data_IF_947615742447
#
_entry.id   IF_947615742447
#
_cell.length_a   1.000
_cell.length_b   1.000
_cell.length_c   1.000
_cell.angle_alpha   90.00
_cell.angle_beta   90.00
_cell.angle_gamma   90.00
#
_symmetry.space_group_name_H-M   'P 1'
#
loop_
_entity.id
_entity.type
_entity.pdbx_description
1 polymer ?
#
# COMPACT_ATOMS: atom_id res chain seq x y z
N UNK A 1 26.22 15.14 -0.31
CA UNK A 1 24.69 14.21 -0.88
C UNK A 1 23.71 14.72 -0.37
N UNK A 2 22.50 15.19 -1.01
CA UNK A 2 21.58 16.03 -1.11
C UNK A 2 20.43 15.24 -0.38
N UNK A 3 19.68 15.92 0.37
CA UNK A 3 18.15 14.77 1.15
C UNK A 3 17.24 14.21 0.19
N UNK A 4 16.93 12.79 0.81
CA UNK A 4 16.14 12.10 -0.30
C UNK A 4 14.73 11.92 0.52
N UNK A 5 14.10 12.75 -0.20
CA UNK A 5 12.16 12.94 0.22
C UNK A 5 11.41 11.35 -1.23
N UNK A 6 10.73 10.52 -0.19
CA UNK A 6 9.88 8.99 -0.70
C UNK A 6 8.75 10.11 -1.05
N UNK A 7 8.38 9.93 -2.27
CA UNK A 7 6.90 10.14 -3.03
C UNK A 7 6.19 8.95 -2.24
N UNK A 8 4.68 8.86 -2.18
CA UNK A 8 3.75 8.14 -2.41
C UNK A 8 3.69 7.51 -3.62
N UNK A 9 3.28 5.90 -4.02
CA UNK A 9 3.13 5.46 -5.16
C UNK A 9 2.11 5.92 -6.25
N UNK A 10 2.23 6.05 -7.28
CA UNK A 10 1.24 6.44 -8.03
C UNK A 10 0.29 5.26 -8.63
N UNK A 11 -0.77 6.01 -8.31
CA UNK A 11 -2.03 4.39 -8.70
C UNK A 11 -2.89 4.89 -8.82
N UNK A 12 -3.90 4.32 -9.28
CA UNK A 12 -5.25 4.87 -9.43
C UNK A 12 -6.06 4.86 -8.81
N UNK A 13 -7.47 5.32 -8.72
CA UNK A 13 -8.05 5.41 -7.78
C UNK A 13 -8.62 4.13 -7.31
N UNK A 14 -8.04 4.53 -5.85
CA UNK A 14 -8.55 2.68 -4.78
C UNK A 14 -10.04 2.61 -4.79
N UNK A 15 -10.09 1.00 -4.55
CA UNK A 15 -11.69 0.78 -4.66
C UNK A 15 -11.68 0.14 -3.80
N UNK A 16 -12.74 0.21 -3.27
CA UNK A 16 -13.17 -0.52 -1.77
C UNK A 16 -13.06 -1.73 -1.43
N UNK A 17 -13.03 -2.60 -2.38
CA UNK A 17 -12.61 -4.01 -2.01
C UNK A 17 -11.02 -3.84 -2.54
N UNK A 18 -9.86 -3.22 -2.60
CA UNK A 18 -8.57 -2.99 -2.51
C UNK A 18 -8.02 -2.43 -0.81
N UNK A 19 -7.11 -3.57 -0.51
CA UNK A 19 -6.61 -2.88 1.04
C UNK A 19 -5.43 -3.03 0.80
N UNK A 20 -4.82 -1.73 1.11
CA UNK A 20 -3.50 -1.61 0.80
C UNK A 20 -2.90 -1.43 2.39
N UNK A 21 -1.48 -2.68 2.64
CA UNK A 21 -1.18 -2.81 4.05
C UNK A 21 0.46 -1.63 4.12
N UNK A 22 -0.22 -0.76 5.04
CA UNK A 22 0.25 0.22 5.75
C UNK A 22 1.54 -0.85 7.04
N UNK A 23 2.62 -0.05 7.13
CA UNK A 23 3.16 -0.60 8.22
C UNK A 23 2.52 -0.43 10.08
N UNK A 24 1.89 0.78 9.98
CA UNK A 24 0.93 1.30 11.26
C UNK A 24 -0.39 0.37 11.03
N UNK A 25 -1.11 -0.07 10.14
CA UNK A 25 -1.92 -1.17 10.41
C UNK A 25 -2.60 -2.18 10.93
N UNK A 26 -3.43 -2.36 11.50
CA UNK A 26 -3.75 -2.68 12.81
C UNK A 26 -3.95 -4.42 12.32
N UNK A 27 -3.47 -5.64 12.02
CA UNK A 27 -4.19 -7.42 11.61
C UNK A 27 -5.59 -7.39 11.71
N UNK A 28 -6.07 -7.66 13.19
CA UNK A 28 -7.29 -7.76 13.25
C UNK A 28 -8.52 -6.71 12.45
N UNK A 29 -8.05 -5.46 12.12
CA UNK A 29 -8.39 -4.35 11.70
C UNK A 29 -9.31 -4.59 10.50
N UNK A 30 -7.94 -4.85 10.07
CA UNK A 30 -7.78 -5.98 8.39
C UNK A 30 -8.76 -7.24 7.82
N UNK A 31 -8.78 -8.13 8.56
CA UNK A 31 -9.14 -9.33 8.89
C UNK A 31 -10.57 -8.74 8.70
N UNK A 32 -11.21 -7.98 9.71
CA UNK A 32 -12.81 -7.69 9.98
C UNK A 32 -13.49 -6.83 8.88
N UNK A 33 -12.30 -5.93 8.40
CA UNK A 33 -12.90 -5.18 7.00
C UNK A 33 -12.86 -6.65 5.89
N UNK A 34 -11.70 -7.04 5.45
CA UNK A 34 -12.12 -7.95 4.63
C UNK A 34 -13.17 -8.99 4.89
N UNK A 35 -13.68 -9.46 6.28
CA UNK A 35 -15.02 -10.08 6.56
C UNK A 35 -16.07 -9.08 6.36
N UNK A 36 -16.28 -7.48 6.45
CA UNK A 36 -17.07 -7.27 6.18
C UNK A 36 -17.69 -7.12 4.58
N UNK A 37 -16.82 -6.55 3.74
CA UNK A 37 -16.33 -6.56 2.32
C UNK A 37 -17.10 -7.59 1.54
N UNK A 38 -16.69 -8.77 2.24
CA UNK A 38 -17.07 -10.13 0.88
C UNK A 38 -18.42 -10.52 2.00
N UNK A 39 -18.75 -10.34 3.53
CA UNK A 39 -20.30 -10.82 3.68
C UNK A 39 -21.18 -9.97 3.70
N UNK A 40 -20.99 -9.12 3.77
CA UNK A 40 -22.34 -7.93 4.22
C UNK A 40 -22.23 -6.52 2.98
N UNK A 41 -21.06 -6.40 2.44
CA UNK A 41 -20.96 -5.53 0.96
C UNK A 41 -20.90 -6.65 -0.24
N UNK A 42 -20.88 -7.62 -0.42
CA UNK A 42 -21.25 -9.11 -1.30
C UNK A 42 -20.22 -8.77 -2.27
N UNK A 43 -18.81 -8.44 -1.62
CA UNK A 43 -17.81 -7.88 -2.93
C UNK A 43 -16.98 -9.23 -3.06
N UNK A 44 -17.53 -10.13 -4.24
CA UNK A 44 -17.14 -11.58 -4.75
C UNK A 44 -15.35 -12.06 -4.88
N UNK A 45 -14.92 -10.54 -4.43
CA UNK A 45 -13.19 -10.77 -4.47
C UNK A 45 -12.80 -9.59 -3.68
N UNK A 46 -11.96 -9.73 -2.96
CA UNK A 46 -10.88 -8.59 -2.29
C UNK A 46 -9.50 -8.07 -2.29
N UNK A 47 -8.73 -7.52 -2.61
CA UNK A 47 -7.57 -7.25 -3.04
C UNK A 47 -6.80 -7.22 -1.78
N UNK A 48 -5.43 -7.73 -1.59
CA UNK A 48 -4.65 -7.26 0.05
C UNK A 48 -3.48 -6.79 -0.82
N UNK A 49 -2.82 -5.96 -1.18
CA UNK A 49 -1.48 -4.85 -1.61
C UNK A 49 -0.56 -5.16 -0.22
N UNK A 50 0.46 -5.57 -0.98
CA UNK A 50 1.87 -5.10 0.15
C UNK A 50 2.76 -4.88 -0.91
N UNK A 51 3.46 -3.67 -0.77
CA UNK A 51 4.63 -3.35 -1.24
C UNK A 51 5.96 -3.60 -0.63
N UNK A 52 7.03 -4.24 -1.11
CA UNK A 52 8.14 -4.10 -0.68
C UNK A 52 8.20 -4.80 0.95
N UNK A 53 8.35 -4.35 2.35
CA UNK A 53 8.93 -4.66 3.20
C UNK A 53 7.40 -5.45 3.73
N UNK A 54 6.18 -4.86 3.08
CA UNK A 54 4.73 -5.46 3.29
C UNK A 54 4.73 -6.48 3.16
N UNK A 55 5.45 -7.05 1.94
CA UNK A 55 4.45 -8.45 1.41
C UNK A 55 4.32 -9.04 2.46
N UNK A 56 5.37 -9.56 2.99
CA UNK A 56 5.36 -10.73 3.87
C UNK A 56 3.95 -10.54 4.97
N UNK A 57 3.49 -9.62 5.50
CA UNK A 57 2.75 -8.97 6.27
C UNK A 57 1.20 -8.73 5.64
N UNK A 58 1.21 -8.82 4.56
CA UNK A 58 -0.12 -8.65 3.44
C UNK A 58 -0.39 -10.59 3.23
N UNK A 59 0.19 -11.21 3.23
CA UNK A 59 0.53 -12.76 3.23
C UNK A 59 0.06 -13.09 4.42
N UNK A 60 0.39 -12.88 5.67
CA UNK A 60 -0.22 -13.33 7.04
C UNK A 60 -1.66 -13.24 7.50
N UNK A 61 -1.83 -11.52 6.63
CA UNK A 61 -3.23 -11.13 6.74
C UNK A 61 -4.33 -11.80 6.07
N UNK A 62 -3.73 -11.96 5.06
CA UNK A 62 -4.12 -13.18 3.89
C UNK A 62 -5.04 -14.58 4.37
N UNK A 63 -3.80 -15.24 4.70
CA UNK A 63 -3.97 -16.58 5.61
C UNK A 63 -4.52 -16.34 6.85
N UNK A 64 -4.72 -15.64 7.69
CA UNK A 64 -5.62 -15.12 8.90
C UNK A 64 -7.15 -14.62 8.15
N UNK A 65 -7.41 -14.15 7.29
CA UNK A 65 -8.41 -14.19 7.06
C UNK A 65 -9.70 -14.85 6.16
N UNK A 66 -8.39 -15.95 5.51
CA UNK A 66 -9.04 -17.36 5.23
C UNK A 66 -9.17 -17.79 6.46
N UNK A 67 -8.70 -18.15 7.41
CA UNK A 67 -8.88 -18.81 8.40
C UNK A 67 -10.34 -18.57 9.50
N UNK A 68 -10.33 -17.15 9.20
CA UNK A 68 -11.61 -16.61 9.84
C UNK A 68 -12.37 -16.68 9.25
N UNK A 69 -12.47 -17.08 7.88
CA UNK A 69 -13.86 -17.48 6.95
C UNK A 69 -14.41 -18.80 6.81
N UNK A 70 -13.32 -19.60 7.80
CA UNK A 70 -13.75 -20.71 7.61
C UNK A 70 -12.94 -21.59 6.43
N UNK A 71 -12.37 -21.02 6.07
CA UNK A 71 -11.52 -21.73 4.88
C UNK A 71 -12.39 -21.82 3.74
N UNK A 72 -13.28 -20.53 3.66
CA UNK A 72 -14.31 -20.87 2.54
C UNK A 72 -13.93 -19.72 1.12
N UNK A 73 -13.19 -19.59 1.23
CA UNK A 73 -12.11 -18.63 0.54
C UNK A 73 -11.24 -18.77 -0.12
N UNK A 74 -10.84 -18.60 -1.38
CA UNK A 74 -9.74 -19.36 -2.53
C UNK A 74 -8.57 -18.18 -1.94
N UNK A 75 -7.29 -18.34 -2.10
CA UNK A 75 -6.61 -17.19 -2.12
C UNK A 75 -5.81 -17.46 -3.47
N UNK A 76 -5.47 -16.51 -3.98
CA UNK A 76 -5.00 -16.05 -5.51
C UNK A 76 -3.72 -15.01 -5.79
N UNK A 77 -2.73 -15.56 -5.06
CA UNK A 77 -1.27 -14.49 -5.14
C UNK A 77 -1.25 -14.27 -6.27
N UNK A 78 -0.92 -12.87 -6.19
CA UNK A 78 -0.54 -12.08 -7.76
C UNK A 78 0.64 -10.96 -7.64
N UNK A 79 1.59 -11.19 -8.52
CA UNK A 79 2.65 -10.17 -8.38
C UNK A 79 2.42 -9.02 -9.45
N UNK A 80 2.80 -7.66 -9.07
CA UNK A 80 2.78 -6.47 -9.44
C UNK A 80 4.03 -5.88 -9.60
N UNK A 81 4.57 -4.75 -10.55
CA UNK A 81 5.56 -4.47 -10.81
C UNK A 81 5.33 -3.02 -10.25
N UNK A 82 5.50 -2.06 -9.51
CA UNK A 82 4.94 -0.94 -9.11
C UNK A 82 6.15 0.48 -9.29
N UNK A 83 6.41 1.43 -10.23
CA UNK A 83 6.81 2.32 -10.56
C UNK A 83 7.09 3.59 -9.18
N UNK A 84 8.22 3.60 -8.74
CA UNK A 84 8.17 4.84 -7.82
C UNK A 84 9.19 5.41 -7.78
N UNK A 85 9.14 6.92 -7.47
CA UNK A 85 9.59 8.64 -8.30
C UNK A 85 9.83 8.81 -6.49
N UNK A 86 11.57 9.04 -6.15
CA UNK A 86 12.04 9.67 -5.03
C UNK A 86 12.28 11.09 -5.61
N UNK A 87 12.48 12.01 -4.93
CA UNK A 87 13.14 12.92 -4.86
C UNK A 87 14.55 13.33 -4.62
N UNK A 88 15.28 13.92 -4.87
CA UNK A 88 17.14 14.51 -4.15
C UNK A 88 16.72 15.59 -4.42
N UNK A 89 16.85 16.58 -3.32
CA UNK A 89 17.09 18.16 -2.72
C UNK A 89 18.76 18.02 -2.57
N UNK A 90 19.35 18.48 -3.20
CA UNK A 90 20.63 18.84 -3.14
C UNK A 90 21.06 19.74 -2.10
N UNK A 91 22.71 19.83 -1.42
CA UNK A 91 22.57 20.74 -0.41
C UNK A 91 23.16 21.60 -0.59
N UNK A 92 23.56 22.26 -1.61
CA UNK A 92 23.37 23.54 -2.79
C UNK A 92 22.65 24.14 -3.05
N UNK A 93 21.28 23.68 -2.98
CA UNK A 93 20.01 24.37 -3.46
C UNK A 93 19.64 25.87 -2.63
N UNK A 94 20.03 26.92 -2.72
CA UNK A 94 19.78 27.95 -2.65
C UNK A 94 18.17 28.77 -2.54
N UNK A 95 17.18 28.27 -2.07
CA UNK A 95 15.52 28.71 -2.19
C UNK A 95 15.36 30.70 -2.50
N UNK A 96 15.53 30.95 -3.52
CA UNK A 96 15.44 32.28 -3.62
C UNK A 96 13.85 32.65 -3.48
N UNK A 97 13.77 34.07 -3.10
CA UNK A 97 12.51 34.43 -2.22
C UNK A 97 11.01 33.93 -3.42
N UNK A 98 11.05 33.91 -4.43
CA UNK A 98 10.09 33.01 -5.70
C UNK A 98 9.85 31.36 -5.68
N UNK A 99 10.60 30.83 -5.19
CA UNK A 99 10.70 29.22 -5.34
C UNK A 99 11.10 28.89 -6.77
N UNK A 100 11.85 29.87 -7.52
CA UNK A 100 12.83 29.40 -8.41
C UNK A 100 13.96 28.93 -8.27
N UNK A 101 14.30 27.33 -7.93
CA UNK A 101 15.43 27.16 -7.80
C UNK A 101 16.51 27.07 -9.23
N UNK A 102 17.83 28.02 -9.08
CA UNK A 102 18.52 28.07 -9.70
C UNK A 102 19.95 27.32 -9.47
N UNK A 103 20.54 26.23 -10.75
CA UNK A 103 21.64 25.72 -10.14
C UNK A 103 22.78 26.90 -10.54
N UNK A 104 23.61 26.87 -9.34
CA UNK A 104 24.96 27.64 -10.03
C UNK A 104 26.14 27.34 -10.88
#
# INVERSE_FOLDING_TARGET
LGSIHKRKPQRPASVPADIYIASNSKSSAIVNRVKRLMLKENHNTVTIHGLGAMVTRAISIALRAQETLNNQIELKPTTETIALTDDIIPNDMVCGIDYVCVCD
#
